data_IF_421688321985
#
_entry.id   IF_421688321985
#
_cell.length_a   1.000
_cell.length_b   1.000
_cell.length_c   1.000
_cell.angle_alpha   90.00
_cell.angle_beta   90.00
_cell.angle_gamma   90.00
#
_symmetry.space_group_name_H-M   'P 1'
#
loop_
_entity.id
_entity.type
_entity.pdbx_description
1 polymer ?
#
# COMPACT_ATOMS: atom_id res chain seq x y z
N UNK A 1 -49.23 -85.76 -15.96
CA UNK A 1 -49.03 -84.22 -16.89
C UNK A 1 -49.34 -82.90 -15.59
N UNK A 2 -48.05 -82.87 -15.32
CA UNK A 2 -47.64 -81.81 -14.24
C UNK A 2 -47.06 -80.69 -14.09
N UNK A 3 -48.17 -79.70 -14.61
CA UNK A 3 -47.41 -78.17 -14.77
C UNK A 3 -46.70 -77.51 -13.88
N UNK A 4 -45.92 -76.69 -14.20
CA UNK A 4 -45.22 -75.97 -13.57
C UNK A 4 -45.75 -74.70 -13.48
N UNK A 5 -45.45 -74.05 -12.64
CA UNK A 5 -46.30 -72.39 -12.63
C UNK A 5 -44.50 -71.99 -12.12
N UNK A 6 -44.27 -70.84 -13.44
CA UNK A 6 -42.50 -70.23 -13.17
C UNK A 6 -43.49 -69.01 -12.17
N UNK A 7 -42.89 -68.20 -11.15
CA UNK A 7 -43.01 -67.17 -10.51
C UNK A 7 -41.78 -66.45 -11.20
N UNK A 8 -42.29 -65.07 -11.47
CA UNK A 8 -41.59 -64.20 -11.98
C UNK A 8 -40.73 -63.39 -10.79
N UNK A 9 -39.55 -63.59 -10.46
CA UNK A 9 -38.81 -62.89 -9.21
C UNK A 9 -38.30 -61.53 -9.68
N UNK A 10 -39.60 -59.74 -9.50
CA UNK A 10 -39.10 -58.99 -9.41
C UNK A 10 -37.74 -58.46 -8.96
N UNK A 11 -36.88 -57.71 -9.11
CA UNK A 11 -35.83 -57.36 -8.65
C UNK A 11 -36.01 -55.60 -8.61
N UNK A 12 -36.16 -55.16 -7.75
CA UNK A 12 -35.87 -53.85 -7.25
C UNK A 12 -34.73 -53.38 -7.43
N UNK A 13 -33.99 -52.44 -8.38
CA UNK A 13 -33.01 -51.61 -8.24
C UNK A 13 -33.34 -50.58 -6.93
N UNK A 14 -32.62 -50.55 -5.91
CA UNK A 14 -32.32 -49.50 -5.27
C UNK A 14 -31.36 -48.32 -6.08
N UNK A 15 -31.86 -47.65 -6.69
CA UNK A 15 -31.01 -46.49 -7.02
C UNK A 15 -30.60 -45.31 -5.89
N UNK A 16 -29.38 -45.62 -5.10
CA UNK A 16 -28.93 -44.67 -4.32
C UNK A 16 -28.78 -43.04 -5.00
N UNK A 17 -29.24 -42.24 -5.09
CA UNK A 17 -28.70 -40.88 -5.67
C UNK A 17 -27.92 -40.37 -4.30
N UNK A 18 -26.52 -40.48 -5.37
CA UNK A 18 -25.34 -40.20 -5.06
C UNK A 18 -25.75 -38.45 -4.41
N UNK A 19 -26.47 -37.31 -3.50
CA UNK A 19 -26.06 -36.02 -3.50
C UNK A 19 -25.00 -35.45 -3.76
N UNK A 20 -24.41 -34.92 -4.27
CA UNK A 20 -23.19 -34.48 -4.96
C UNK A 20 -23.15 -33.16 -3.86
N UNK A 21 -22.51 -32.70 -2.86
CA UNK A 21 -22.64 -31.67 -2.04
C UNK A 21 -22.97 -30.59 -3.14
N UNK A 22 -23.81 -29.23 -3.01
CA UNK A 22 -23.71 -28.24 -3.94
C UNK A 22 -22.60 -27.80 -3.85
N UNK A 23 -21.42 -27.43 -4.75
CA UNK A 23 -20.78 -26.07 -4.63
C UNK A 23 -21.24 -25.22 -4.26
N UNK A 24 -20.83 -24.79 -3.18
CA UNK A 24 -20.93 -23.37 -2.08
C UNK A 24 -19.75 -22.46 -3.11
N UNK A 25 -20.91 -21.17 -3.40
CA UNK A 25 -20.90 -20.38 -4.58
C UNK A 25 -19.26 -20.06 -3.65
N UNK A 26 -17.77 -19.45 -4.55
CA UNK A 26 -16.60 -18.47 -3.96
C UNK A 26 -16.32 -17.90 -3.15
N UNK A 27 -16.52 -18.43 -1.87
CA UNK A 27 -16.53 -17.21 -0.93
C UNK A 27 -15.55 -15.74 -1.12
N UNK A 28 -16.20 -14.48 -1.28
CA UNK A 28 -15.22 -13.34 -1.36
C UNK A 28 -13.70 -13.89 -0.58
N UNK A 29 -13.00 -13.33 -1.42
CA UNK A 29 -11.74 -13.48 -0.54
C UNK A 29 -12.02 -12.53 0.67
N UNK A 30 -10.84 -11.94 1.66
CA UNK A 30 -10.52 -11.08 2.47
C UNK A 30 -9.50 -10.66 2.20
N UNK A 31 -9.22 -9.14 2.42
CA UNK A 31 -8.16 -8.45 1.96
C UNK A 31 -7.66 -7.66 2.85
N UNK A 32 -6.18 -7.47 2.82
CA UNK A 32 -5.46 -6.87 3.56
C UNK A 32 -4.41 -6.41 3.06
N UNK A 33 -4.48 -4.56 3.23
CA UNK A 33 -3.16 -4.12 2.49
C UNK A 33 -2.78 -3.26 4.00
N UNK A 34 -1.18 -4.03 4.01
CA UNK A 34 -0.24 -3.23 5.01
C UNK A 34 0.31 -2.21 4.11
N UNK A 35 0.69 -1.27 4.75
CA UNK A 35 1.20 -0.03 4.15
C UNK A 35 2.56 0.50 5.59
N UNK A 36 3.37 0.72 5.41
CA UNK A 36 4.30 1.20 5.87
C UNK A 36 4.55 2.97 5.61
N UNK A 37 5.05 3.43 6.82
CA UNK A 37 5.55 5.25 6.26
C UNK A 37 6.75 5.46 6.18
N UNK A 38 7.25 5.90 4.87
CA UNK A 38 8.48 6.39 4.40
C UNK A 38 9.76 5.17 4.59
N UNK A 39 9.20 3.97 4.45
CA UNK A 39 9.75 2.70 4.15
C UNK A 39 10.82 2.77 2.68
N UNK A 40 11.95 2.39 2.81
CA UNK A 40 12.59 3.25 0.86
C UNK A 40 12.57 1.37 0.52
N UNK A 41 13.08 1.43 -0.54
CA UNK A 41 12.98 0.09 -1.63
C UNK A 41 14.13 -0.86 -1.06
N UNK A 42 15.22 -0.36 -0.72
CA UNK A 42 16.20 -1.07 -0.15
C UNK A 42 16.34 -1.62 1.43
N UNK A 43 15.22 -1.51 2.18
CA UNK A 43 15.19 -1.63 3.79
C UNK A 43 14.59 -2.87 3.86
N UNK A 44 14.11 -4.17 3.08
CA UNK A 44 13.96 -4.93 3.23
C UNK A 44 14.90 -6.16 2.58
N UNK A 45 14.81 -7.24 3.10
CA UNK A 45 15.49 -8.44 2.61
C UNK A 45 15.74 -9.38 1.27
N UNK A 46 14.24 -9.34 0.81
CA UNK A 46 14.08 -9.72 -0.46
C UNK A 46 14.28 -8.46 -1.59
N UNK A 47 14.55 -7.15 -1.13
CA UNK A 47 14.79 -6.26 -1.82
C UNK A 47 16.47 -5.50 -1.82
N UNK A 48 17.44 -6.54 -1.09
CA UNK A 48 18.68 -6.20 -0.98
C UNK A 48 19.08 -5.80 0.27
N UNK A 49 18.53 -5.26 1.34
CA UNK A 49 19.05 -4.50 2.40
C UNK A 49 20.09 -5.87 3.51
N UNK A 50 21.09 -5.28 3.45
CA UNK A 50 22.62 -5.84 4.02
C UNK A 50 22.44 -6.10 5.30
N UNK A 51 21.64 -5.29 6.45
CA UNK A 51 22.16 -5.58 7.42
C UNK A 51 20.35 -5.42 8.38
N UNK A 52 19.52 -4.88 7.34
CA UNK A 52 17.97 -5.61 8.21
C UNK A 52 17.61 -6.31 7.99
N UNK A 53 16.28 -7.31 9.00
CA UNK A 53 16.58 -8.61 8.26
C UNK A 53 15.06 -9.02 8.78
N UNK A 54 14.37 -9.19 7.51
CA UNK A 54 12.86 -9.33 7.42
C UNK A 54 12.26 -10.84 6.69
N UNK A 55 12.59 -11.57 7.75
CA UNK A 55 12.05 -13.42 7.21
C UNK A 55 10.93 -13.24 6.79
N UNK A 56 10.11 -12.72 7.81
CA UNK A 56 8.47 -12.96 7.47
C UNK A 56 8.30 -12.29 6.01
N UNK A 57 8.68 -11.08 5.71
CA UNK A 57 8.23 -10.54 4.42
C UNK A 57 8.78 -11.00 3.68
N UNK A 58 10.19 -11.67 3.68
CA UNK A 58 10.84 -12.14 2.54
C UNK A 58 10.43 -13.37 2.24
N UNK A 59 9.69 -14.23 3.44
CA UNK A 59 9.08 -15.48 2.92
C UNK A 59 7.68 -15.53 2.05
N UNK A 60 6.73 -14.06 2.56
CA UNK A 60 5.97 -13.60 2.01
C UNK A 60 6.20 -13.63 0.37
N UNK A 61 7.66 -12.76 0.07
CA UNK A 61 7.65 -12.44 -1.12
C UNK A 61 7.91 -13.61 -1.78
N UNK A 62 8.62 -14.61 -1.46
CA UNK A 62 9.22 -15.81 -2.09
C UNK A 62 7.45 -17.04 -1.95
N UNK A 63 6.94 -16.70 -1.60
CA UNK A 63 5.41 -17.56 -1.55
C UNK A 63 3.98 -16.67 -2.61
N UNK A 64 4.86 -15.05 -2.71
CA UNK A 64 3.80 -14.98 -3.69
C UNK A 64 4.07 -13.71 -4.90
N UNK A 65 4.02 -12.58 -4.98
CA UNK A 65 4.54 -11.42 -6.27
C UNK A 65 5.30 -10.72 -5.82
N UNK A 66 6.34 -10.81 -5.96
CA UNK A 66 7.63 -9.36 -5.75
C UNK A 66 7.84 -8.61 -6.94
N UNK A 67 6.93 -7.66 -6.95
CA UNK A 67 7.68 -6.30 -7.75
C UNK A 67 8.58 -5.57 -7.75
N UNK A 68 9.43 -5.79 -8.60
CA UNK A 68 10.86 -4.84 -9.00
C UNK A 68 9.98 -3.47 -9.03
N UNK A 69 9.38 -2.85 -9.75
CA UNK A 69 8.52 -2.24 -10.52
C UNK A 69 7.36 -1.41 -9.97
N UNK A 70 7.03 -1.27 -8.18
CA UNK A 70 5.85 -0.86 -7.68
C UNK A 70 6.13 0.64 -7.35
N UNK A 71 5.14 1.13 -7.60
CA UNK A 71 4.96 2.66 -7.63
C UNK A 71 4.29 3.22 -6.53
N UNK A 72 4.70 4.12 -5.79
CA UNK A 72 3.33 4.89 -4.52
C UNK A 72 2.49 5.50 -5.79
N UNK A 73 1.71 6.14 -4.99
CA UNK A 73 0.56 7.54 -5.79
C UNK A 73 1.16 8.58 -5.53
N UNK A 74 2.00 9.32 -4.88
CA UNK A 74 2.45 10.49 -5.24
C UNK A 74 3.84 10.21 -4.16
N UNK A 75 4.72 11.47 -4.56
CA UNK A 75 5.97 11.50 -3.55
C UNK A 75 5.77 11.51 -1.95
N UNK A 76 4.35 11.83 -1.10
CA UNK A 76 4.41 11.82 0.17
C UNK A 76 3.14 11.37 0.68
N UNK A 77 3.06 11.35 1.68
CA UNK A 77 1.76 10.44 2.73
C UNK A 77 0.68 10.63 2.27
N UNK A 78 -0.58 12.35 2.52
CA UNK A 78 -1.48 12.59 2.07
C UNK A 78 -1.73 12.33 0.92
N UNK A 79 -1.04 12.61 -0.16
CA UNK A 79 -1.95 12.08 -1.39
C UNK A 79 -1.63 10.68 -2.08
N UNK A 80 -0.40 9.76 -1.53
CA UNK A 80 0.07 8.79 -1.72
C UNK A 80 -1.48 7.81 -0.91
N UNK A 81 -1.26 8.02 0.25
CA UNK A 81 -2.85 7.25 1.24
C UNK A 81 -4.34 7.30 0.30
N UNK A 82 -4.50 8.63 -0.71
CA UNK A 82 -5.59 9.04 -1.50
C UNK A 82 -5.47 8.51 -2.57
N UNK A 83 -4.55 8.32 -2.97
CA UNK A 83 -4.34 7.44 -4.26
C UNK A 83 -4.52 6.27 -3.89
N UNK A 84 -4.56 5.77 -3.00
CA UNK A 84 -3.95 3.97 -2.93
C UNK A 84 -5.98 3.81 -2.28
N UNK A 85 -6.48 4.20 -1.87
CA UNK A 85 -8.01 4.25 -1.23
C UNK A 85 -8.89 4.55 -2.49
N UNK A 86 -8.58 5.43 -3.33
CA UNK A 86 -9.66 5.90 -4.42
C UNK A 86 -8.95 5.57 -5.78
N UNK A 87 -8.01 4.82 -5.63
CA UNK A 87 -7.87 4.34 -7.30
C UNK A 87 -7.45 5.20 -8.12
N UNK A 88 -7.14 6.73 -8.13
CA UNK A 88 -7.39 7.57 -8.23
C UNK A 88 -5.92 8.58 -7.96
N UNK A 89 -5.40 9.52 -9.15
CA UNK A 89 -4.47 10.43 -9.23
C UNK A 89 -4.85 11.72 -7.89
N UNK A 90 -4.04 11.75 -7.04
CA UNK A 90 -4.98 12.81 -6.08
C UNK A 90 -5.30 14.12 -6.65
N UNK A 91 -4.80 14.55 -7.96
CA UNK A 91 -5.20 15.90 -8.69
C UNK A 91 -6.76 16.06 -8.65
N UNK A 92 -7.03 14.42 -9.17
CA UNK A 92 -8.55 14.49 -9.33
C UNK A 92 -9.99 14.47 -8.05
N UNK A 93 -9.16 14.22 -6.91
CA UNK A 93 -9.76 14.34 -5.68
C UNK A 93 -9.43 15.76 -4.67
N UNK A 94 -8.57 16.75 -5.44
CA UNK A 94 -8.04 17.78 -4.94
C UNK A 94 -7.25 17.83 -3.95
N UNK A 95 -6.83 16.32 -3.77
CA UNK A 95 -6.01 16.37 -2.64
C UNK A 95 -4.32 16.31 -2.42
N UNK A 96 -3.82 16.98 -3.92
CA UNK A 96 -2.78 17.21 -4.21
C UNK A 96 -2.38 18.75 -4.03
N UNK A 97 -2.86 19.39 -3.30
CA UNK A 97 -2.40 20.75 -3.03
C UNK A 97 -1.58 21.26 -2.55
N UNK A 98 -1.03 22.80 -2.43
CA UNK A 98 0.42 23.32 -2.17
C UNK A 98 0.96 22.95 -1.13
N UNK A 99 0.13 22.75 0.16
CA UNK A 99 0.32 21.80 1.14
C UNK A 99 0.53 20.60 0.43
N UNK A 100 1.39 19.77 0.22
CA UNK A 100 1.88 18.41 -0.19
C UNK A 100 1.49 17.69 0.95
N UNK A 101 1.07 17.84 2.54
CA UNK A 101 0.49 16.67 3.61
C UNK A 101 -0.56 17.81 4.36
N UNK A 102 -1.80 17.12 5.13
CA UNK A 102 -2.34 17.62 5.93
C UNK A 102 -1.34 18.24 7.26
N UNK A 103 -2.07 18.86 8.00
CA UNK A 103 -1.11 19.12 9.14
C UNK A 103 -3.01 18.90 10.45
N UNK A 104 -2.41 19.31 11.74
CA UNK A 104 -3.50 18.96 12.80
C UNK A 104 -4.41 20.07 12.45
N UNK A 105 -3.71 20.93 12.03
CA UNK A 105 -4.32 22.68 11.83
C UNK A 105 -5.15 22.64 10.27
N UNK A 106 -4.70 21.49 9.48
CA UNK A 106 -5.02 22.09 8.23
C UNK A 106 -7.01 21.96 7.86
N UNK A 107 -7.33 22.89 7.10
CA UNK A 107 -8.21 23.07 6.80
C UNK A 107 -9.13 21.69 6.00
N UNK A 108 -10.39 20.81 5.82
CA UNK A 108 -10.48 19.73 4.97
C UNK A 108 -10.00 19.24 5.05
N UNK A 109 -10.08 17.53 3.97
CA UNK A 109 -9.18 16.13 4.15
C UNK A 109 -10.12 15.79 2.77
N UNK A 110 -9.99 14.68 2.63
CA UNK A 110 -10.46 13.95 1.65
C UNK A 110 -12.23 14.04 1.68
N UNK A 111 -12.46 14.79 0.39
CA UNK A 111 -13.55 14.73 0.14
C UNK A 111 -14.49 13.86 0.44
N UNK A 112 -16.19 13.82 1.08
CA UNK A 112 -17.20 12.84 1.10
C UNK A 112 -17.94 12.63 -0.04
N UNK A 113 -17.13 13.22 -1.60
CA UNK A 113 -18.07 12.73 -2.84
C UNK A 113 -16.97 11.38 -3.04
N UNK A 114 -15.69 11.36 -2.66
CA UNK A 114 -14.55 10.32 -3.47
C UNK A 114 -15.34 9.44 -2.50
N UNK A 115 -15.55 8.32 -3.67
CA UNK A 115 -15.65 6.64 -3.03
C UNK A 115 -14.63 6.01 -2.82
N UNK A 116 -14.22 5.80 -1.36
CA UNK A 116 -12.90 5.41 -1.07
C UNK A 116 -13.63 3.39 -1.42
N UNK A 117 -12.11 2.86 -1.49
CA UNK A 117 -11.83 1.38 -1.40
C UNK A 117 -12.40 0.37 -0.27
N UNK A 118 -12.98 1.53 1.03
CA UNK A 118 -13.78 0.78 2.11
C UNK A 118 -15.35 1.06 1.75
N UNK A 119 -15.62 2.10 1.61
CA UNK A 119 -17.12 1.69 0.63
C UNK A 119 -17.47 1.14 0.36
N UNK A 120 -16.32 1.11 -0.97
CA UNK A 120 -17.00 0.01 -2.29
C UNK A 120 -16.88 -1.39 -1.78
N UNK A 121 -16.08 -1.68 -1.03
CA UNK A 121 -16.27 -2.95 -0.19
C UNK A 121 -17.30 -2.86 0.89
N UNK A 122 -17.37 -2.22 1.35
CA UNK A 122 -18.57 -2.23 2.85
C UNK A 122 -19.73 -2.22 1.62
N UNK A 123 -20.21 -2.26 0.71
CA UNK A 123 -21.23 -2.70 -0.21
C UNK A 123 -21.40 -3.75 -0.79
N UNK A 124 -20.35 -4.76 -0.88
CA UNK A 124 -19.68 -5.90 -0.91
C UNK A 124 -20.47 -6.47 0.53
N UNK A 125 -20.78 -6.16 1.03
CA UNK A 125 -20.40 -6.62 2.63
C UNK A 125 -19.34 -7.20 3.62
N UNK A 126 -18.17 -6.77 3.04
CA UNK A 126 -17.43 -6.56 3.65
C UNK A 126 -17.14 -5.99 5.35
N UNK A 127 -16.71 -6.43 6.39
CA UNK A 127 -16.53 -5.64 7.15
C UNK A 127 -14.78 -5.10 6.81
N UNK A 128 -15.03 -3.81 7.44
CA UNK A 128 -13.52 -3.41 7.04
C UNK A 128 -13.51 -2.04 8.46
N UNK A 129 -12.11 -2.10 8.47
CA UNK A 129 -11.17 -1.82 9.49
C UNK A 129 -9.89 -0.86 9.31
N UNK A 130 -9.79 0.17 9.56
CA UNK A 130 -8.77 0.92 9.47
C UNK A 130 -7.73 0.89 10.95
N UNK A 131 -6.63 0.87 10.31
CA UNK A 131 -5.58 0.66 11.74
C UNK A 131 -4.37 1.22 11.52
N UNK A 132 -4.16 2.08 12.58
CA UNK A 132 -2.83 2.83 12.23
C UNK A 132 -3.19 4.41 11.53
N UNK A 133 -1.75 4.81 11.19
CA UNK A 133 -2.12 6.27 10.37
C UNK A 133 -3.33 6.45 9.60
N UNK A 134 -3.93 7.71 9.48
CA UNK A 134 -4.74 7.43 8.72
C UNK A 134 -4.62 9.22 7.83
N UNK A 135 -4.21 10.05 8.23
CA UNK A 135 -3.74 11.18 7.47
C UNK A 135 -4.39 11.83 6.46
N UNK A 136 -5.59 11.84 6.37
CA UNK A 136 -6.77 12.11 5.54
C UNK A 136 -7.33 12.97 6.13
N UNK A 137 -7.29 14.04 7.06
CA UNK A 137 -8.33 14.68 7.29
C UNK A 137 -8.89 14.37 8.89
N UNK A 138 -9.17 15.14 9.67
CA UNK A 138 -9.50 15.13 11.11
C UNK A 138 -10.85 15.30 11.13
N UNK A 139 -11.44 16.23 10.22
CA UNK A 139 -12.78 17.12 10.19
C UNK A 139 -13.85 15.81 9.85
N UNK A 140 -14.97 16.06 10.37
CA UNK A 140 -16.17 15.19 9.69
C UNK A 140 -16.61 15.55 8.46
N UNK A 141 -16.55 14.42 7.65
CA UNK A 141 -16.82 13.65 6.06
C UNK A 141 -15.20 13.06 6.03
N UNK A 142 -14.21 13.41 6.36
CA UNK A 142 -12.94 13.03 6.00
C UNK A 142 -12.16 11.93 7.08
N UNK A 143 -12.83 11.67 8.07
CA UNK A 143 -12.35 10.72 9.09
C UNK A 143 -12.35 9.44 8.38
N UNK A 144 -11.93 8.19 8.59
CA UNK A 144 -11.94 7.17 8.67
C UNK A 144 -13.26 6.67 8.60
N UNK A 145 -13.92 6.50 10.04
CA UNK A 145 -15.64 6.12 9.83
C UNK A 145 -16.30 7.22 8.71
N UNK A 146 -16.26 8.20 8.85
CA UNK A 146 -16.91 8.83 7.38
C UNK A 146 -16.64 8.18 6.23
N UNK A 147 -15.42 7.73 5.60
CA UNK A 147 -15.14 7.30 4.87
C UNK A 147 -15.09 5.62 4.45
N UNK A 148 -16.34 4.88 5.02
CA UNK A 148 -16.54 3.81 4.85
C UNK A 148 -15.64 2.53 6.11
N UNK A 149 -15.36 3.05 6.96
CA UNK A 149 -14.56 1.94 7.85
C UNK A 149 -15.47 1.85 8.82
N UNK A 150 -16.12 0.23 9.44
CA UNK A 150 -16.86 0.05 10.19
C UNK A 150 -16.04 0.13 11.49
N UNK A 151 -14.69 -0.37 11.56
CA UNK A 151 -14.08 0.26 12.66
C UNK A 151 -12.41 0.60 12.78
N UNK A 152 -12.14 1.53 13.12
CA UNK A 152 -10.85 2.64 13.38
C UNK A 152 -10.21 2.07 14.87
N UNK A 153 -8.92 2.33 14.82
CA UNK A 153 -7.82 1.85 15.79
C UNK A 153 -6.63 2.75 15.23
N UNK A 154 -5.93 4.09 15.76
CA UNK A 154 -4.59 4.43 15.39
C UNK A 154 -4.62 5.94 15.59
N UNK A 155 -3.84 6.60 14.73
CA UNK A 155 -3.70 7.80 14.78
C UNK A 155 -3.99 8.62 13.84
N UNK A 156 -4.99 9.98 13.69
CA UNK A 156 -5.51 10.80 13.15
C UNK A 156 -4.91 11.58 11.75
N UNK A 157 -3.43 11.72 12.61
CA UNK A 157 -1.95 12.55 11.31
C UNK A 157 -0.77 11.68 11.58
N UNK A 158 0.24 12.34 10.83
CA UNK A 158 1.52 11.84 11.92
C UNK A 158 2.28 11.98 12.73
N UNK A 159 2.94 11.17 13.26
CA UNK A 159 3.15 10.69 14.35
C UNK A 159 4.15 12.05 15.18
N UNK A 160 4.51 12.77 14.18
CA UNK A 160 5.90 13.69 14.21
C UNK A 160 4.78 15.57 14.54
N UNK A 161 3.71 14.56 13.79
CA UNK A 161 3.02 16.68 14.42
C UNK A 161 2.47 16.57 15.06
N UNK A 162 2.12 17.74 16.18
CA UNK A 162 1.51 18.10 17.51
C UNK A 162 2.26 18.21 18.70
N UNK A 163 4.09 18.43 18.18
CA UNK A 163 5.10 18.41 19.00
C UNK A 163 4.88 19.05 20.07
N UNK A 164 5.26 18.88 21.12
CA UNK A 164 5.16 19.86 22.73
C UNK A 164 6.19 20.96 22.76
N UNK A 165 5.55 21.58 23.38
CA UNK A 165 6.97 23.04 23.56
C UNK A 165 8.23 22.70 23.89
N UNK A 166 9.15 22.73 23.06
CA UNK A 166 10.66 22.54 23.89
C UNK A 166 11.36 21.29 22.93
N UNK A 167 10.59 20.63 22.11
CA UNK A 167 11.02 19.81 21.38
C UNK A 167 11.35 20.14 19.91
N UNK A 168 12.67 19.33 19.73
CA UNK A 168 13.14 20.47 18.53
C UNK A 168 13.48 19.27 17.18
N UNK A 169 14.02 19.81 16.48
CA UNK A 169 14.44 18.84 15.30
C UNK A 169 15.47 17.80 15.62
N UNK A 170 16.62 18.10 16.85
CA UNK A 170 17.35 17.34 17.35
C UNK A 170 16.94 15.82 18.03
N UNK A 171 15.82 16.45 18.52
CA UNK A 171 14.95 15.48 19.43
C UNK A 171 14.13 14.54 18.57
N UNK A 172 13.76 15.11 17.43
CA UNK A 172 12.57 13.72 16.41
C UNK A 172 14.44 13.28 15.47
N UNK A 173 15.28 13.12 15.44
CA UNK A 173 16.19 12.53 14.83
C UNK A 173 17.07 11.73 15.97
N UNK A 174 16.73 11.80 17.35
CA UNK A 174 17.80 11.00 18.14
C UNK A 174 17.45 9.68 17.81
N UNK A 175 18.29 8.75 18.46
CA UNK A 175 18.13 7.32 18.52
C UNK A 175 17.41 7.32 19.64
N UNK A 176 16.83 7.69 20.20
CA UNK A 176 16.09 7.93 21.44
C UNK A 176 15.07 9.05 21.56
N UNK A 177 14.33 9.15 20.66
CA UNK A 177 13.49 10.46 21.05
C UNK A 177 12.62 10.53 22.28
N UNK A 178 12.19 11.67 23.05
CA UNK A 178 11.46 11.56 24.25
C UNK A 178 9.66 11.33 24.02
N UNK A 179 9.27 10.16 25.24
CA UNK A 179 8.09 9.49 24.24
C UNK A 179 7.31 9.87 24.64
N UNK A 180 6.90 10.70 24.92
CA UNK A 180 5.91 12.04 25.49
C UNK A 180 6.34 13.14 24.93
N UNK A 181 6.92 13.34 23.61
CA UNK A 181 7.47 14.41 23.06
C UNK A 181 6.63 15.28 21.69
N UNK A 182 5.42 13.93 21.66
CA UNK A 182 4.61 14.78 20.41
C UNK A 182 3.16 14.37 21.33
N UNK A 183 2.18 15.39 21.49
CA UNK A 183 0.98 15.03 21.97
C UNK A 183 0.05 14.37 20.98
N UNK A 184 0.19 13.60 19.89
CA UNK A 184 -0.43 12.77 19.30
C UNK A 184 -1.24 11.93 20.15
N UNK A 185 -2.91 11.98 19.34
CA UNK A 185 -3.82 10.76 20.49
C UNK A 185 -3.78 9.75 19.31
N UNK A 186 -4.23 8.33 20.33
CA UNK A 186 -4.69 7.67 19.72
C UNK A 186 -6.05 7.20 19.89
N UNK A 187 -6.55 6.70 19.01
CA UNK A 187 -8.09 6.87 18.87
C UNK A 187 -8.75 5.85 18.55
N UNK A 188 -9.62 5.39 18.98
CA UNK A 188 -10.78 4.06 18.75
C UNK A 188 -11.98 4.77 18.45
N UNK A 189 -12.35 4.71 17.35
CA UNK A 189 -14.37 4.98 16.97
C UNK A 189 -13.87 6.71 16.60
N UNK A 190 -12.92 7.47 16.55
CA UNK A 190 -12.75 8.86 16.86
C UNK A 190 -13.05 9.58 18.62
N UNK A 191 -13.01 8.49 19.11
CA UNK A 191 -13.03 8.57 20.38
C UNK A 191 -11.25 8.86 21.16
N UNK A 192 -10.64 9.55 21.61
CA UNK A 192 -9.53 9.92 22.15
C UNK A 192 -9.08 8.53 23.30
N UNK A 193 -8.25 7.38 23.15
CA UNK A 193 -8.04 6.17 24.17
C UNK A 193 -6.96 6.73 24.77
N UNK A 194 -6.03 7.72 24.67
CA UNK A 194 -4.73 7.83 25.14
C UNK A 194 -4.29 8.92 24.12
N UNK A 195 -3.98 10.21 25.17
CA UNK A 195 -2.93 11.37 24.76
C UNK A 195 -2.11 11.86 25.32
N UNK A 196 -0.57 12.01 25.04
CA UNK A 196 -0.13 11.22 23.94
C UNK A 196 -0.16 10.06 24.06
N UNK A 197 0.46 9.48 22.36
CA UNK A 197 -0.01 8.12 22.66
C UNK A 197 1.46 7.39 22.79
N UNK A 198 1.34 6.40 23.54
CA UNK A 198 2.60 5.72 23.85
C UNK A 198 3.20 5.48 22.50
N UNK A 199 4.07 5.89 21.50
CA UNK A 199 4.67 5.27 20.48
C UNK A 199 5.58 4.40 20.61
N UNK A 200 6.23 3.95 21.19
CA UNK A 200 6.73 2.50 21.49
C UNK A 200 6.19 1.10 21.81
N UNK A 201 4.33 1.14 21.79
CA UNK A 201 3.37 0.29 21.70
C UNK A 201 3.17 -0.04 20.19
N UNK A 202 2.73 1.32 19.56
CA UNK A 202 1.98 1.11 18.24
C UNK A 202 1.74 0.48 17.15
N UNK A 203 3.63 -0.46 17.06
CA UNK A 203 3.53 -1.44 16.33
C UNK A 203 2.87 -2.15 16.67
N UNK A 204 2.92 -2.88 17.83
CA UNK A 204 2.47 -3.86 18.68
C UNK A 204 0.91 -3.65 18.59
N UNK A 205 0.58 -2.81 19.28
CA UNK A 205 -0.97 -2.46 19.25
C UNK A 205 -1.77 -2.85 18.06
N UNK A 206 -1.15 -2.42 17.14
CA UNK A 206 -2.18 -2.21 15.53
C UNK A 206 -1.65 -3.81 15.02
N UNK A 207 -0.79 -4.44 15.31
CA UNK A 207 -0.88 -5.96 15.53
C UNK A 207 -2.21 -6.95 15.90
N UNK A 208 -1.99 -6.47 17.38
CA UNK A 208 -3.21 -7.16 18.14
C UNK A 208 -4.55 -6.43 17.39
N UNK A 209 -4.80 -5.31 17.16
CA UNK A 209 -5.87 -4.96 16.40
C UNK A 209 -6.79 -5.66 14.89
N UNK A 210 -5.54 -5.89 14.14
CA UNK A 210 -5.58 -6.77 13.31
C UNK A 210 -6.00 -7.67 13.42
N UNK A 211 -5.11 -8.75 14.36
CA UNK A 211 -5.53 -10.12 14.67
C UNK A 211 -6.94 -10.08 15.67
N UNK A 212 -7.06 -9.23 15.72
CA UNK A 212 -8.59 -9.18 16.65
C UNK A 212 -9.66 -9.47 15.48
N UNK A 213 -9.76 -8.19 14.82
CA UNK A 213 -10.44 -7.90 13.11
C UNK A 213 -10.19 -9.60 12.42
N UNK A 214 -9.23 -10.20 12.99
CA UNK A 214 -8.99 -11.67 11.91
C UNK A 214 -9.98 -12.66 12.74
N UNK A 215 -9.56 -12.55 13.66
CA UNK A 215 -10.26 -13.92 14.89
C UNK A 215 -11.87 -13.73 15.09
N UNK A 216 -12.61 -12.38 14.30
CA UNK A 216 -13.87 -11.89 14.32
C UNK A 216 -14.28 -12.39 13.34
N UNK A 217 -13.86 -12.92 12.25
CA UNK A 217 -14.26 -12.71 10.94
C UNK A 217 -15.06 -14.26 10.64
N UNK A 218 -16.49 -13.96 11.42
CA UNK A 218 -17.47 -15.07 11.44
C UNK A 218 -17.97 -15.40 9.68
N UNK A 219 -17.12 -15.77 9.19
CA UNK A 219 -17.81 -15.98 7.74
C UNK A 219 -18.45 -14.75 6.60
N UNK A 220 -17.93 -14.15 7.29
CA UNK A 220 -17.94 -12.68 6.75
C UNK A 220 -16.19 -11.77 6.34
N UNK A 221 -16.66 -11.44 4.92
CA UNK A 221 -15.43 -11.49 3.94
C UNK A 221 -14.90 -9.90 4.99
N UNK A 222 -13.50 -9.73 4.95
CA UNK A 222 -12.92 -8.72 5.87
C UNK A 222 -12.21 -7.77 4.58
N UNK A 223 -12.07 -6.57 5.02
CA UNK A 223 -10.91 -5.39 5.00
C UNK A 223 -10.14 -4.72 5.71
N UNK A 224 -8.94 -5.16 6.07
CA UNK A 224 -8.12 -4.33 6.96
C UNK A 224 -7.54 -3.46 5.74
N UNK A 225 -7.16 -2.31 6.47
CA UNK A 225 -6.31 -1.15 6.22
C UNK A 225 -5.13 -0.85 6.80
N UNK A 226 -4.01 -1.52 7.05
CA UNK A 226 -2.71 -1.33 7.87
C UNK A 226 -2.18 -0.44 7.66
N UNK A 227 -2.32 0.78 8.42
CA UNK A 227 -1.27 1.54 7.75
C UNK A 227 -0.28 1.93 9.54
N UNK A 228 0.87 1.16 9.05
CA UNK A 228 1.68 1.99 10.21
C UNK A 228 2.39 2.98 10.34
N UNK A 229 2.13 3.66 11.92
CA UNK A 229 3.30 4.73 11.46
C UNK A 229 5.08 4.70 11.42
N UNK A 230 4.75 3.72 11.45
CA UNK A 230 6.64 3.80 11.31
C UNK A 230 7.31 2.87 10.05
N UNK A 231 7.94 2.88 9.31
CA UNK A 231 9.15 4.16 9.82
C UNK A 231 9.53 5.51 9.42
N UNK A 232 8.56 6.16 9.72
CA UNK A 232 8.45 7.71 9.83
C UNK A 232 9.02 8.03 10.81
N UNK A 233 9.69 9.03 10.88
CA UNK A 233 10.57 10.00 12.58
C UNK A 233 9.43 10.27 13.45
N UNK A 234 9.57 10.43 13.90
CA UNK A 234 10.78 10.28 15.03
C UNK A 234 10.13 8.34 15.31
N UNK A 235 11.37 7.83 15.54
CA UNK A 235 11.33 6.18 15.22
C UNK A 235 11.51 5.69 16.64
N UNK A 236 10.01 4.68 16.79
CA UNK A 236 10.10 4.52 18.01
C UNK A 236 9.61 2.29 17.73
N UNK A 237 10.33 1.98 18.81
CA UNK A 237 10.46 0.28 18.69
C UNK A 237 10.42 -0.16 20.39
N UNK A 238 9.15 -1.42 19.85
CA UNK A 238 9.01 -1.78 21.25
C UNK A 238 10.13 -2.23 22.12
N UNK A 239 10.27 -2.45 23.51
CA UNK A 239 11.31 -3.39 24.44
C UNK A 239 11.73 -4.24 23.35
N UNK A 240 10.42 -5.35 23.09
CA UNK A 240 11.34 -6.72 21.95
C UNK A 240 12.30 -6.46 21.01
N UNK A 241 12.32 -5.20 20.63
CA UNK A 241 13.20 -4.85 19.14
C UNK A 241 13.98 -4.12 19.53
N UNK A 242 13.98 -3.29 20.33
CA UNK A 242 14.98 -2.25 20.35
C UNK A 242 16.49 -2.39 20.51
N UNK A 243 17.12 -1.69 19.94
CA UNK A 243 18.68 -2.34 20.23
C UNK A 243 18.97 -3.25 19.27
N UNK A 244 17.82 -4.24 18.59
CA UNK A 244 18.32 -5.88 17.95
C UNK A 244 19.14 -5.05 17.02
N UNK A 245 18.49 -4.31 15.93
CA UNK A 245 18.89 -4.51 14.59
C UNK A 245 20.41 -4.28 14.17
N UNK A 246 21.30 -4.34 13.68
CA UNK A 246 22.63 -3.93 13.02
C UNK A 246 22.45 -2.67 12.43
N UNK A 247 21.03 -2.17 11.80
CA UNK A 247 20.83 -0.95 11.49
C UNK A 247 20.58 0.11 12.61
N UNK A 248 20.86 -0.39 13.76
CA UNK A 248 20.44 0.49 14.74
C UNK A 248 18.56 0.97 14.75
N UNK A 249 18.19 1.79 15.70
CA UNK A 249 16.62 2.33 15.83
C UNK A 249 15.86 1.83 14.70
N UNK A 250 16.40 2.67 13.26
CA UNK A 250 15.50 2.05 12.04
C UNK A 250 15.28 0.84 11.33
N UNK A 251 16.46 0.00 11.59
CA UNK A 251 15.88 -1.34 11.52
C UNK A 251 15.57 -2.35 12.50
N UNK A 252 15.38 -1.82 13.72
CA UNK A 252 14.66 -2.59 15.13
C UNK A 252 13.55 -2.17 14.90
N UNK A 253 12.69 -0.91 13.87
CA UNK A 253 11.40 -0.29 13.58
C UNK A 253 10.66 -1.04 12.35
N UNK A 254 11.80 -1.84 11.39
CA UNK A 254 11.51 -2.35 10.13
C UNK A 254 11.18 -3.78 10.69
N UNK A 255 12.37 -4.41 11.46
CA UNK A 255 12.38 -5.68 12.31
C UNK A 255 10.95 -6.23 12.87
N UNK A 256 10.60 -4.88 13.61
CA UNK A 256 8.87 -5.23 13.91
C UNK A 256 8.17 -4.88 13.40
N UNK A 257 7.63 -4.79 12.09
CA UNK A 257 6.93 -4.46 10.98
C UNK A 257 6.80 -5.87 10.30
N UNK A 258 8.46 -6.56 10.43
CA UNK A 258 8.37 -7.39 9.76
C UNK A 258 7.76 -8.53 10.67
N UNK A 259 8.02 -8.31 11.83
CA UNK A 259 7.47 -9.45 13.06
C UNK A 259 5.43 -8.97 12.50
N UNK A 260 5.45 -8.17 12.82
CA UNK A 260 3.62 -7.53 12.74
C UNK A 260 3.13 -8.34 11.55
N UNK A 261 4.08 -8.09 10.09
CA UNK A 261 3.63 -9.15 8.79
C UNK A 261 3.54 -10.73 9.31
N UNK A 262 4.53 -11.23 9.68
CA UNK A 262 4.66 -12.86 10.14
C UNK A 262 3.55 -12.98 11.06
N UNK A 263 3.15 -11.99 11.98
CA UNK A 263 1.99 -12.58 12.90
C UNK A 263 0.85 -12.97 12.85
N UNK A 264 0.48 -11.67 11.73
CA UNK A 264 -0.81 -11.76 10.38
C UNK A 264 -1.21 -12.80 9.56
N UNK A 265 0.51 -13.16 9.01
CA UNK A 265 0.15 -14.09 8.49
C UNK A 265 0.01 -15.67 8.98
N UNK A 266 0.82 -15.87 9.80
CA UNK A 266 0.38 -16.72 10.86
C UNK A 266 -0.80 -16.85 11.83
N UNK A 267 -1.65 -15.43 12.22
CA UNK A 267 -2.89 -15.72 11.93
C UNK A 267 -3.80 -16.69 10.84
N UNK A 268 -3.79 -15.65 9.85
CA UNK A 268 -4.68 -16.60 8.67
C UNK A 268 -4.57 -17.72 8.34
N UNK A 269 -3.51 -18.49 8.57
CA UNK A 269 -3.35 -19.47 8.50
C UNK A 269 -3.89 -21.02 9.20
N UNK A 270 -3.69 -19.97 10.81
CA UNK A 270 -3.77 -20.79 12.34
C UNK A 270 -5.58 -21.09 11.65
N UNK A 271 -6.03 -19.79 11.26
CA UNK A 271 -7.54 -19.82 10.79
C UNK A 271 -8.31 -20.76 9.73
N UNK A 272 -7.04 -21.12 8.95
CA UNK A 272 -7.53 -21.59 7.52
C UNK A 272 -7.89 -20.62 6.76
N UNK A 273 -7.65 -19.15 6.70
CA UNK A 273 -8.12 -18.24 6.29
C UNK A 273 -6.99 -17.85 4.97
N UNK A 274 -6.12 -18.36 4.64
CA UNK A 274 -4.51 -18.31 4.17
C UNK A 274 -5.27 -18.26 2.60
N UNK A 275 -5.59 -19.39 2.22
CA UNK A 275 -5.83 -19.25 0.50
C UNK A 275 -7.29 -18.66 0.14
N UNK A 276 -7.91 -17.91 0.86
CA UNK A 276 -8.92 -17.03 0.99
C UNK A 276 -8.70 -15.43 1.01
N UNK A 277 -7.69 -15.13 1.62
CA UNK A 277 -7.25 -14.01 1.97
C UNK A 277 -6.25 -13.39 1.04
N UNK A 278 -6.21 -12.01 0.23
CA UNK A 278 -5.24 -11.20 -0.53
C UNK A 278 -4.22 -10.53 0.68
N UNK A 279 -2.98 -10.94 0.63
CA UNK A 279 -2.72 -9.69 1.55
C UNK A 279 -1.43 -9.19 0.19
N UNK A 280 -1.48 -7.50 0.47
CA UNK A 280 -0.50 -6.73 -0.08
C UNK A 280 0.21 -5.86 0.75
N UNK A 281 1.53 -6.01 0.90
CA UNK A 281 2.57 -5.50 1.33
C UNK A 281 3.28 -4.32 0.74
N UNK A 282 3.16 -2.91 1.17
CA UNK A 282 3.95 -1.90 0.57
C UNK A 282 4.24 -1.16 0.99
N UNK A 283 4.77 0.73 0.73
CA UNK A 283 5.24 1.66 1.41
C UNK A 283 4.27 3.25 0.79
N UNK A 284 4.19 4.37 1.59
CA UNK A 284 3.40 4.94 1.20
C UNK A 284 4.35 5.87 0.20
N UNK A 285 5.31 5.91 0.38
CA UNK A 285 6.61 7.10 -0.39
C UNK A 285 7.90 6.41 0.17
N UNK A 286 9.05 6.51 -0.82
CA UNK A 286 10.25 6.61 -0.77
C UNK A 286 11.33 6.76 0.41
N UNK A 287 12.28 6.47 1.32
CA UNK A 287 13.09 7.01 2.47
C UNK A 287 12.71 8.42 2.41
N UNK A 288 12.85 8.91 3.77
CA UNK A 288 13.12 10.13 3.98
C UNK A 288 14.77 10.36 4.67
N UNK A 289 15.66 10.54 2.72
CA UNK A 289 16.37 10.35 3.03
C UNK A 289 17.70 11.74 3.56
N UNK A 290 16.63 12.88 4.09
CA UNK A 290 17.40 13.74 4.70
C UNK A 290 17.71 13.96 6.48
N UNK A 291 16.84 12.89 6.61
CA UNK A 291 16.79 12.13 8.21
C UNK A 291 17.94 11.19 8.51
N UNK A 292 19.39 11.30 7.97
CA UNK A 292 20.27 11.07 7.98
C UNK A 292 20.13 9.02 8.30
N UNK A 293 20.69 8.70 9.29
CA UNK A 293 20.83 7.63 9.54
C UNK A 293 19.52 6.83 9.85
N UNK A 294 18.26 7.19 10.30
CA UNK A 294 16.99 7.42 10.19
C UNK A 294 15.87 7.51 9.25
N UNK A 295 16.54 7.87 7.82
CA UNK A 295 15.64 8.16 6.98
C UNK A 295 15.67 6.81 5.97
N UNK A 296 16.26 5.81 6.19
CA UNK A 296 15.94 4.57 5.55
C UNK A 296 16.88 4.37 4.33
N UNK A 297 16.67 3.74 3.24
CA UNK A 297 17.27 3.20 2.57
C UNK A 297 16.77 3.23 0.61
N UNK A 298 16.68 4.03 -0.18
CA UNK A 298 16.32 3.79 -1.51
C UNK A 298 16.87 2.71 -2.31
N UNK A 299 18.15 2.04 -1.86
CA UNK A 299 18.66 1.14 -2.69
C UNK A 299 19.34 1.92 -3.62
N UNK A 300 19.18 0.98 -5.01
CA UNK A 300 20.23 1.56 -6.31
C UNK A 300 19.33 2.72 -6.76
N UNK A 301 18.20 3.39 -6.32
CA UNK A 301 17.51 3.89 -6.66
C UNK A 301 17.91 5.74 -6.36
N UNK A 302 17.36 6.70 -7.02
CA UNK A 302 18.07 7.93 -6.87
C UNK A 302 17.16 8.23 -5.77
N UNK A 303 16.94 10.24 -5.14
CA UNK A 303 16.61 10.04 -4.00
C UNK A 303 15.47 9.47 -3.00
N UNK A 304 14.62 10.17 -2.61
CA UNK A 304 13.80 9.28 -1.63
C UNK A 304 12.26 10.78 -1.90
N UNK A 305 11.98 10.53 -0.68
CA UNK A 305 10.18 10.98 -0.36
C UNK A 305 10.24 12.47 -0.66
N UNK A 306 9.45 13.15 -1.06
CA UNK A 306 9.39 14.64 -1.21
C UNK A 306 9.81 14.55 -2.99
N UNK A 307 10.39 13.66 -3.68
CA UNK A 307 11.09 13.62 -4.95
C UNK A 307 10.19 12.60 -6.12
N UNK A 308 10.08 13.10 -7.20
CA UNK A 308 9.88 12.33 -8.53
C UNK A 308 10.41 11.62 -9.10
N UNK A 309 11.89 11.20 -8.68
CA UNK A 309 13.04 10.46 -9.12
C UNK A 309 12.46 9.23 -8.70
N UNK A 310 13.04 8.22 -8.61
CA UNK A 310 12.66 6.81 -8.59
C UNK A 310 12.81 6.02 -6.69
N UNK A 311 13.69 6.65 -6.79
CA UNK A 311 13.65 6.52 -4.86
C UNK A 311 12.59 7.32 -4.61
N UNK A 312 11.89 8.22 -4.68
CA UNK A 312 10.68 8.88 -4.55
C UNK A 312 9.61 8.09 -4.13
N UNK A 313 9.02 7.30 -5.20
CA UNK A 313 7.82 6.81 -5.74
C UNK A 313 8.03 5.37 -6.08
N UNK A 314 9.35 5.15 -5.96
CA UNK A 314 9.40 3.25 -6.23
C UNK A 314 10.09 2.82 -4.91
N UNK A 315 8.91 1.85 -4.63
CA UNK A 315 8.76 1.04 -3.33
C UNK A 315 8.49 -0.38 -3.38
N UNK A 316 8.58 -1.13 -2.11
CA UNK A 316 8.26 -2.30 -2.24
C UNK A 316 6.87 -2.21 -2.67
N UNK A 317 6.58 -3.63 -3.63
CA UNK A 317 5.57 -4.19 -3.41
C UNK A 317 5.39 -6.04 -3.73
N UNK A 318 4.39 -6.39 -2.79
CA UNK A 318 4.79 -7.86 -2.75
C UNK A 318 2.87 -8.13 -2.45
N UNK A 319 2.53 -9.12 -3.26
CA UNK A 319 1.33 -9.72 -2.94
C UNK A 319 1.32 -10.99 -2.90
N UNK A 320 0.62 -11.32 -1.95
CA UNK A 320 0.43 -12.99 -1.27
C UNK A 320 -1.04 -13.39 -1.49
N UNK A 321 -1.21 -14.27 -1.68
CA UNK A 321 -2.78 -15.35 -1.56
C UNK A 321 -2.20 -16.68 -1.85
N UNK A 322 -2.01 -17.95 -1.20
CA UNK A 322 -1.61 -18.72 -1.45
C UNK A 322 -2.97 -19.85 -2.26
N UNK A 323 -1.92 -20.44 -3.54
CA UNK A 323 -2.89 -21.38 -4.34
C UNK A 323 -4.05 -20.48 -5.41
N UNK A 324 -3.79 -18.95 -5.07
CA UNK A 324 -4.50 -18.45 -6.32
C UNK A 324 -3.34 -17.32 -6.61
N UNK A 325 -2.57 -17.12 -6.02
CA UNK A 325 -1.19 -15.80 -6.28
C UNK A 325 -0.26 -16.79 -7.11
N UNK A 326 0.48 -16.80 -7.91
CA UNK A 326 1.46 -17.60 -8.53
C UNK A 326 3.07 -16.84 -8.41
N UNK A 327 3.71 -17.71 -7.21
CA UNK A 327 4.88 -16.87 -7.15
C UNK A 327 5.71 -16.72 -8.10
N UNK A 328 6.52 -15.51 -8.13
CA UNK A 328 7.03 -14.98 -8.68
C UNK A 328 8.11 -13.44 -8.85
N UNK A 329 9.01 -13.38 -9.66
CA UNK A 329 9.47 -11.51 -9.63
C UNK A 329 8.61 -11.41 -11.10
N UNK A 330 8.38 -10.03 -10.70
CA UNK A 330 8.10 -9.43 -11.88
C UNK A 330 8.60 -7.81 -11.89
N UNK A 331 8.90 -7.34 -13.29
CA UNK A 331 9.31 -6.21 -13.74
C UNK A 331 7.67 -5.43 -14.57
N UNK A 332 7.18 -6.16 -14.16
CA UNK A 332 5.54 -4.99 -14.94
C UNK A 332 5.14 -4.00 -13.97
N UNK A 333 5.38 -2.54 -14.69
CA UNK A 333 5.22 -1.28 -14.01
C UNK A 333 3.49 -1.36 -13.20
N UNK A 334 3.80 -1.40 -11.74
CA UNK A 334 2.59 -1.22 -11.04
C UNK A 334 2.75 -0.33 -9.89
N UNK A 335 1.05 0.48 -9.52
CA UNK A 335 0.93 1.24 -8.59
C UNK A 335 -0.05 0.87 -7.70
N UNK A 336 0.16 1.68 -6.70
CA UNK A 336 -0.79 1.75 -5.34
C UNK A 336 -1.78 2.26 -6.13
N UNK A 337 -2.87 2.87 -7.43
CA UNK A 337 -3.49 2.79 -7.82
C UNK A 337 -4.01 1.68 -8.26
N UNK A 338 -3.36 0.23 -8.44
CA UNK A 338 -3.93 -0.52 -9.19
C UNK A 338 -4.73 -1.25 -7.90
N UNK A 339 -4.29 -1.15 -6.23
CA UNK A 339 -5.00 -1.97 -5.72
C UNK A 339 -5.96 -1.91 -5.28
N UNK A 340 -6.77 -0.47 -5.74
CA UNK A 340 -8.38 -0.64 -5.72
C UNK A 340 -8.89 -1.40 -6.94
N UNK A 341 -9.01 -1.37 -7.95
CA UNK A 341 -9.49 -2.17 -8.88
C UNK A 341 -9.22 -3.65 -9.15
N UNK A 342 -7.87 -4.10 -8.55
CA UNK A 342 -7.75 -5.00 -8.34
C UNK A 342 -8.37 -5.95 -7.08
N UNK A 343 -8.80 -5.14 -5.61
CA UNK A 343 -9.91 -5.16 -4.66
C UNK A 343 -11.22 -5.29 -5.10
N UNK A 344 -11.87 -4.05 -6.05
CA UNK A 344 -13.11 -4.79 -6.81
C UNK A 344 -12.93 -6.08 -7.47
N UNK A 345 -11.53 -6.08 -8.79
CA UNK A 345 -12.11 -7.89 -8.75
C UNK A 345 -12.36 -8.57 -8.26
N UNK A 346 -11.33 -9.22 -7.07
CA UNK A 346 -11.61 -9.87 -6.06
C UNK A 346 -12.91 -9.97 -5.05
N UNK A 347 -13.30 -8.83 -5.20
CA UNK A 347 -14.54 -8.43 -4.45
C UNK A 347 -15.84 -8.87 -5.35
N UNK A 348 -15.69 -9.07 -6.37
CA UNK A 348 -16.84 -9.66 -7.66
C UNK A 348 -17.37 -7.74 -7.52
N UNK A 349 -17.14 -6.82 -6.65
CA UNK A 349 -17.05 -5.37 -7.21
C UNK A 349 -17.90 -4.49 -8.73
N UNK A 350 -18.58 -4.29 -8.94
CA UNK A 350 -18.41 -3.08 -9.77
C UNK A 350 -17.54 -1.89 -9.84
N UNK A 351 -16.48 -1.10 -10.88
CA UNK A 351 -16.16 -0.14 -10.48
C UNK A 351 -17.39 1.15 -10.07
N UNK A 352 -17.01 2.29 -9.30
CA UNK A 352 -17.71 3.18 -8.68
C UNK A 352 -18.55 3.65 -10.00
N UNK A 353 -19.92 4.47 -10.24
CA UNK A 353 -20.27 5.18 -11.40
C UNK A 353 -19.82 6.55 -11.44
N UNK A 354 -19.64 6.79 -12.86
CA UNK A 354 -18.88 7.61 -12.95
C UNK A 354 -18.08 8.61 -12.27
N UNK A 355 -17.09 7.37 -11.99
CA UNK A 355 -15.31 7.83 -11.15
C UNK A 355 -14.67 7.55 -11.81
N UNK A 356 -13.67 8.37 -12.75
CA UNK A 356 -12.57 8.07 -13.11
C UNK A 356 -11.41 6.89 -12.86
N UNK A 357 -10.87 5.87 -12.43
CA UNK A 357 -9.87 5.23 -12.11
C UNK A 357 -8.84 5.50 -12.61
N UNK A 358 -7.54 5.46 -12.46
CA UNK A 358 -6.41 5.61 -12.76
C UNK A 358 -5.44 4.53 -12.48
N UNK A 359 -5.82 3.14 -11.70
CA UNK A 359 -5.56 2.18 -11.56
C UNK A 359 -6.26 0.87 -12.47
N UNK A 360 -5.28 0.38 -12.87
CA UNK A 360 -5.43 -1.65 -13.25
C UNK A 360 -5.42 -2.70 -12.27
N UNK A 361 -6.64 -3.00 -12.95
CA UNK A 361 -6.58 -4.40 -12.12
C UNK A 361 -5.29 -5.55 -12.37
N UNK A 362 -5.00 -6.22 -10.96
CA UNK A 362 -3.44 -7.07 -11.26
C UNK A 362 -3.97 -8.38 -11.25
N UNK A 363 -4.97 -8.85 -11.10
CA UNK A 363 -5.66 -10.41 -10.51
C UNK A 363 -4.79 -11.02 -11.73
N UNK A 364 -5.34 -10.28 -13.25
CA UNK A 364 -4.86 -11.42 -14.30
C UNK A 364 -3.22 -11.52 -14.42
N UNK A 365 -2.51 -10.81 -14.08
CA UNK A 365 -0.84 -10.98 -13.94
C UNK A 365 -0.51 -11.33 -12.70
N UNK A 366 -1.15 -11.38 -11.28
CA UNK A 366 -0.60 -12.03 -10.26
C UNK A 366 -1.28 -13.40 -10.30
N UNK A 367 -1.96 -13.66 -11.07
CA UNK A 367 -2.51 -15.37 -11.40
C UNK A 367 -2.11 -15.77 -12.32
N UNK A 368 -0.86 -15.42 -13.19
CA UNK A 368 -0.05 -16.11 -14.27
C UNK A 368 -0.86 -15.99 -15.46
N UNK A 369 -1.96 -15.29 -16.10
CA UNK A 369 -2.79 -15.14 -16.82
C UNK A 369 -2.15 -14.34 -17.98
N UNK A 370 -2.13 -13.21 -18.23
CA UNK A 370 -1.39 -12.13 -19.12
C UNK A 370 -0.89 -11.32 -18.00
N UNK A 371 0.32 -10.50 -19.12
CA UNK A 371 0.95 -9.59 -18.49
C UNK A 371 -0.33 -8.11 -18.33
N UNK A 372 0.32 -6.87 -17.91
CA UNK A 372 -0.36 -6.11 -18.05
C UNK A 372 -0.22 -5.10 -19.17
N UNK A 373 -1.04 -4.26 -19.72
CA UNK A 373 -1.19 -3.53 -20.92
C UNK A 373 0.19 -2.55 -20.81
N UNK A 374 0.30 -2.00 -21.91
CA UNK A 374 1.60 -0.50 -21.55
C UNK A 374 0.86 0.18 -21.20
N UNK A 375 0.95 1.33 -20.27
CA UNK A 375 0.25 2.29 -19.99
C UNK A 375 1.02 2.99 -19.87
N UNK A 376 0.80 4.62 -19.58
CA UNK A 376 1.93 5.53 -18.98
C UNK A 376 1.66 5.51 -16.89
N UNK A 377 2.41 6.05 -16.71
CA UNK A 377 2.27 6.42 -14.87
C UNK A 377 2.94 7.47 -14.78
N UNK A 378 1.98 8.90 -14.51
CA UNK A 378 1.99 10.02 -14.35
C UNK A 378 3.06 10.55 -13.11
N UNK A 379 4.23 10.91 -12.53
CA UNK A 379 4.55 11.48 -11.22
C UNK A 379 4.35 13.04 -11.21
N UNK A 380 3.49 13.34 -10.24
CA UNK A 380 3.05 14.32 -9.60
C UNK A 380 4.20 14.84 -8.83
N UNK A 381 4.40 15.88 -8.09
CA UNK A 381 4.62 16.91 -7.10
C UNK A 381 3.79 17.84 -6.92
N UNK A 382 2.40 18.15 -6.04
CA UNK A 382 1.78 19.08 -6.04
C UNK A 382 0.46 18.54 -7.07
N UNK A 383 0.65 19.64 -7.83
CA UNK A 383 -0.18 19.57 -9.09
C UNK A 383 0.49 19.68 -10.12
N UNK A 384 1.80 19.93 -10.09
CA UNK A 384 2.56 19.60 -10.70
C UNK A 384 3.08 18.75 -11.55
N UNK A 385 2.91 18.35 -13.08
CA UNK A 385 3.55 17.16 -13.25
C UNK A 385 4.94 17.05 -13.64
N UNK A 386 5.76 16.30 -13.01
CA UNK A 386 7.12 16.37 -13.61
C UNK A 386 7.66 15.06 -14.00
N UNK A 387 7.36 13.80 -14.61
CA UNK A 387 7.70 13.08 -15.13
C UNK A 387 6.58 12.09 -15.60
N UNK A 388 6.96 11.38 -16.65
CA UNK A 388 6.08 10.27 -17.03
C UNK A 388 6.90 8.89 -17.30
N UNK A 389 6.63 8.10 -17.34
CA UNK A 389 7.00 7.02 -17.51
C UNK A 389 6.32 6.17 -17.96
N UNK A 390 6.63 5.07 -19.19
CA UNK A 390 5.90 4.44 -20.83
C UNK A 390 6.71 3.16 -20.68
N UNK A 391 6.37 2.35 -20.42
CA UNK A 391 6.93 0.77 -20.49
C UNK A 391 8.45 1.08 -19.64
N UNK A 392 9.53 0.92 -20.85
CA UNK A 392 10.29 0.60 -19.49
C UNK A 392 10.87 2.28 -19.95
N UNK A 393 10.70 3.43 -20.62
CA UNK A 393 11.27 4.89 -20.43
C UNK A 393 10.78 5.90 -19.23
N UNK A 394 11.02 6.68 -18.83
CA UNK A 394 10.69 7.60 -18.18
C UNK A 394 11.42 8.81 -18.26
N UNK A 395 10.68 9.96 -18.88
CA UNK A 395 10.84 11.51 -18.84
C UNK A 395 10.82 12.31 -18.33
N UNK A 396 12.02 13.12 -17.89
CA UNK A 396 11.44 14.42 -16.78
C UNK A 396 11.19 15.45 -17.36
N UNK A 397 9.82 16.11 -17.00
CA UNK A 397 10.10 17.46 -17.71
C UNK A 397 10.68 18.31 -16.61
N UNK A 398 10.58 18.10 -15.50
CA UNK A 398 10.71 19.17 -14.29
C UNK A 398 11.98 17.87 -13.41
N UNK A 399 12.78 18.02 -12.37
CA UNK A 399 13.16 17.51 -11.81
C UNK A 399 13.78 18.55 -10.38
N UNK A 400 13.54 17.80 -9.18
CA UNK A 400 13.81 19.06 -7.73
C UNK A 400 14.21 17.87 -6.62
N UNK A 401 15.02 18.05 -6.12
CA UNK A 401 15.06 17.03 -4.81
C UNK A 401 14.13 17.27 -3.14
N UNK A 402 14.02 15.98 -3.31
CA UNK A 402 12.83 15.85 -1.97
C UNK A 402 13.00 16.65 -1.39
N UNK A 403 13.67 17.52 -0.59
CA UNK A 403 14.27 18.67 0.28
C UNK A 403 15.58 19.32 0.00
N UNK A 404 15.54 20.31 0.21
CA UNK A 404 16.91 21.27 0.17
C UNK A 404 16.46 22.47 -1.18
N UNK A 405 16.13 22.00 -2.27
CA UNK A 405 15.84 22.14 -3.34
C UNK A 405 14.88 23.60 -3.57
N UNK A 406 14.73 24.90 -3.40
CA UNK A 406 13.37 25.74 -3.48
C UNK A 406 12.65 25.36 -4.72
N UNK A 407 13.09 25.78 -5.39
CA UNK A 407 12.61 25.09 -6.95
C UNK A 407 13.30 24.78 -7.68
N UNK A 408 12.45 24.01 -8.96
CA UNK A 408 12.52 22.86 -9.73
C UNK A 408 13.08 23.55 -10.82
N UNK A 409 13.93 22.30 -11.31
CA UNK A 409 14.86 22.45 -12.64
C UNK A 409 14.14 22.49 -13.68
N UNK A 410 13.32 23.17 -14.86
CA UNK A 410 12.54 23.09 -15.88
C UNK A 410 13.47 22.53 -17.33
N UNK A 411 13.11 21.26 -18.14
CA UNK A 411 14.13 21.06 -19.06
C UNK A 411 13.32 21.61 -19.81
N UNK A 412 13.80 22.17 -20.88
CA UNK A 412 13.41 22.39 -22.36
C UNK A 412 13.13 21.27 -23.54
N UNK A 413 14.43 20.30 -23.18
CA UNK A 413 13.82 18.67 -23.82
C UNK A 413 14.11 18.23 -22.64
N UNK A 414 13.15 17.36 -22.15
CA UNK A 414 13.01 16.65 -21.28
C UNK A 414 14.05 15.47 -20.79
N UNK A 415 14.65 14.81 -20.03
CA UNK A 415 15.54 14.19 -19.35
C UNK A 415 14.78 13.06 -19.90
N UNK A 416 15.87 11.71 -20.51
CA UNK A 416 15.03 10.25 -20.80
C UNK A 416 16.34 9.22 -20.20
N UNK A 417 15.11 8.35 -19.18
CA UNK A 417 16.55 7.42 -19.00
C UNK A 417 15.34 5.70 -19.11
N UNK A 418 16.34 4.82 -19.12
CA UNK A 418 16.07 3.91 -19.68
C UNK A 418 16.07 2.66 -18.70
N UNK A 419 15.03 3.18 -17.72
CA UNK A 419 14.84 2.12 -16.24
C UNK A 419 15.50 0.78 -15.92
N UNK A 420 15.29 -0.15 -16.98
CA UNK A 420 16.26 -1.55 -16.52
C UNK A 420 17.49 -1.80 -16.16
N UNK A 421 17.99 -0.72 -17.24
CA UNK A 421 19.63 -0.13 -17.42
C UNK A 421 20.33 1.07 -16.12
N UNK A 422 19.29 1.52 -16.13
CA UNK A 422 19.83 2.72 -15.60
C UNK A 422 18.31 2.83 -14.33
N UNK A 423 18.68 2.25 -13.45
CA UNK A 423 17.02 2.30 -12.23
C UNK A 423 17.63 3.47 -11.14
N UNK A 424 19.25 4.47 -11.39
CA UNK A 424 19.49 5.43 -10.83
C UNK A 424 18.88 6.63 -11.50
N UNK A 425 18.93 6.38 -12.98
CA UNK A 425 18.19 7.85 -13.54
C UNK A 425 19.78 8.33 -13.91
N UNK A 426 20.73 8.42 -14.42
CA UNK A 426 22.15 8.80 -13.73
C UNK A 426 22.60 8.97 -15.59
N UNK A 427 21.99 8.62 -17.36
CA UNK A 427 22.61 8.67 -17.99
C UNK A 427 21.30 9.07 -18.84
N UNK A 428 21.69 10.46 -19.08
CA UNK A 428 20.14 10.87 -19.95
C UNK A 428 20.83 10.93 -21.49
N UNK A 429 19.74 10.05 -21.88
CA UNK A 429 19.57 9.09 -23.34
C UNK A 429 18.59 10.26 -24.21
N UNK A 430 18.25 11.41 -24.20
CA UNK A 430 17.15 12.24 -24.54
C UNK A 430 17.31 11.85 -26.11
N UNK A 431 18.85 12.61 -26.14
CA UNK A 431 19.45 12.93 -27.95
C UNK A 431 18.78 12.12 -28.74
N UNK A 432 19.19 10.79 -28.28
CA UNK A 432 19.18 9.52 -29.44
C UNK A 432 18.16 8.50 -29.45
N UNK A 433 16.86 9.39 -28.60
CA UNK A 433 15.47 8.83 -28.81
C UNK A 433 14.29 10.19 -28.81
N UNK A 434 14.25 10.01 -29.40
CA UNK A 434 13.26 11.68 -30.13
C UNK A 434 11.77 11.22 -30.04
N UNK A 435 11.88 9.55 -30.79
CA UNK A 435 10.69 8.94 -31.00
C UNK A 435 9.90 8.52 -29.80
N UNK A 436 10.56 8.24 -28.84
CA UNK A 436 10.17 7.54 -27.33
C UNK A 436 9.93 9.45 -26.66
N UNK A 437 10.45 10.29 -27.04
CA UNK A 437 9.50 11.19 -26.07
C UNK A 437 8.75 12.08 -26.72
N UNK A 438 8.53 11.64 -27.84
CA UNK A 438 7.40 12.05 -29.12
C UNK A 438 5.78 10.99 -28.41
N UNK A 439 6.53 9.36 -28.31
CA UNK A 439 4.99 8.59 -27.66
C UNK A 439 4.67 9.39 -26.11
N UNK A 440 5.64 9.65 -25.39
CA UNK A 440 5.45 10.21 -23.73
C UNK A 440 4.81 11.68 -24.46
N UNK A 441 5.01 12.30 -24.84
CA UNK A 441 4.67 13.67 -25.14
C UNK A 441 3.07 13.37 -24.92
N UNK A 442 2.90 12.50 -26.24
CA UNK A 442 1.07 12.26 -26.89
C UNK A 442 0.66 12.05 -25.30
N UNK A 443 1.14 10.79 -25.09
CA UNK A 443 0.33 10.01 -23.41
C UNK A 443 0.58 11.49 -22.30
N UNK A 444 1.14 11.86 -22.09
CA UNK A 444 0.84 13.48 -21.44
C UNK A 444 -0.24 14.47 -22.06
N UNK A 445 -0.46 15.12 -22.87
CA UNK A 445 -1.30 15.80 -23.49
C UNK A 445 -2.48 14.66 -23.34
N UNK A 446 -2.97 13.25 -23.95
CA UNK A 446 -4.05 12.72 -23.12
C UNK A 446 -4.45 12.65 -21.95
N UNK A 447 -3.34 12.67 -21.24
CA UNK A 447 -3.90 12.41 -19.52
C UNK A 447 -4.19 13.54 -19.67
N UNK A 448 -3.62 15.32 -19.71
CA UNK A 448 -4.06 16.58 -19.22
C UNK A 448 -5.35 16.58 -20.14
N UNK A 449 -5.88 16.08 -21.14
CA UNK A 449 -7.52 15.95 -21.32
C UNK A 449 -8.39 15.88 -20.61
N UNK A 450 -8.06 14.91 -19.87
CA UNK A 450 -9.11 13.81 -18.40
C UNK A 450 -8.97 14.59 -17.26
N UNK A 451 -7.89 15.23 -16.90
CA UNK A 451 -8.00 15.95 -15.47
C UNK A 451 -8.64 17.14 -15.03
#
# INVERSE_FOLDING_TARGET
MRSRRFLPTLLWLLMFAVQLPAATAPTRPNIIIILTDDQGYGDLGCYGSPTIRTPNIDRMAAEGVRFTDFYSGAEVCTPSRTALLTGRYPLRSGMAGNRRVLFPNSAGGLPPAEVTLAEALKARAYTTAHIGKWHLGIHAGSRPQDQGFDSTFGLPYSNDMDARPGITAKDRFSDHPPADGWNVALQRNGEVMERPADQTTLTKRYTEEALRVIAAANNKPFFIYLAHSMPHTPLFASPAFKGKSRRGIYGDVIEEIDWSTGEILAALRRAGLAENTFVFFTSDNGPWLTEGAQGGSAGPLREGKGSTWEGGMRVPGIAWMPGRVRPAVTSEPASSLDLYPTALALAGAPSPTGVALDGLDLLPLLVGQRALPERPYFFYRGTELFACRLGEWKAHFRTQSGYGQPQPDIHATPLLFRLPHDPSEKYDVAATHADVLTRIASAVTAHRATI
#
